data_IF_160890725207
#
_entry.id   IF_160890725207
#
_cell.length_a   1.000
_cell.length_b   1.000
_cell.length_c   1.000
_cell.angle_alpha   90.00
_cell.angle_beta   90.00
_cell.angle_gamma   90.00
#
_symmetry.space_group_name_H-M   'P 1'
#
loop_
_entity.id
_entity.type
_entity.pdbx_description
1 polymer ?
#
# COMPACT_ATOMS: atom_id res chain seq x y z
N UNK A 1 18.24 -3.47 -20.25
CA UNK A 1 16.59 -2.66 -19.23
C UNK A 1 16.94 -3.13 -18.28
N UNK A 2 17.08 -2.34 -16.59
CA UNK A 2 16.81 -2.50 -15.51
C UNK A 2 15.27 -3.35 -15.66
N UNK A 3 15.55 -4.69 -14.28
CA UNK A 3 13.91 -4.52 -13.89
C UNK A 3 13.44 -4.04 -13.31
N UNK A 4 13.76 -2.53 -12.72
CA UNK A 4 12.75 -1.56 -11.93
C UNK A 4 12.50 -0.90 -13.35
N UNK A 5 12.79 -0.86 -14.54
CA UNK A 5 12.45 0.40 -15.37
C UNK A 5 10.95 -0.56 -16.07
N UNK A 6 10.56 -1.67 -15.57
CA UNK A 6 9.39 -2.54 -15.94
C UNK A 6 8.13 -2.47 -14.79
N UNK A 7 8.61 -1.88 -13.49
CA UNK A 7 7.71 -1.76 -12.28
C UNK A 7 6.64 -1.40 -12.78
N UNK A 8 5.32 -1.82 -11.80
CA UNK A 8 3.72 -1.19 -11.80
C UNK A 8 3.68 -0.96 -11.07
N UNK A 9 2.73 -0.23 -10.58
CA UNK A 9 1.98 0.00 -9.00
C UNK A 9 0.12 0.09 -10.06
N UNK A 10 -0.69 -0.67 -10.42
CA UNK A 10 -1.26 -1.30 -11.16
C UNK A 10 -1.39 -0.96 -12.60
N UNK A 11 -2.22 0.07 -13.52
CA UNK A 11 -1.39 0.37 -14.45
C UNK A 11 -0.47 1.16 -14.79
N UNK A 12 0.23 1.81 -13.54
CA UNK A 12 1.25 2.62 -13.57
C UNK A 12 2.52 2.43 -12.89
N UNK A 13 3.28 3.21 -14.37
CA UNK A 13 4.91 2.42 -14.01
C UNK A 13 5.34 3.64 -12.70
N UNK A 14 6.28 2.68 -12.04
CA UNK A 14 6.84 3.92 -10.88
C UNK A 14 8.45 3.50 -10.99
N UNK A 15 9.09 3.82 -11.99
CA UNK A 15 10.46 3.70 -12.32
C UNK A 15 11.12 4.57 -10.99
N UNK A 16 10.63 5.65 -10.44
CA UNK A 16 11.58 6.87 -10.21
C UNK A 16 11.46 6.62 -8.35
N UNK A 17 10.48 5.80 -8.26
CA UNK A 17 9.51 6.09 -6.68
C UNK A 17 10.60 4.68 -5.59
N UNK A 18 11.20 3.90 -6.63
CA UNK A 18 11.67 2.50 -5.53
C UNK A 18 12.64 3.10 -5.26
N UNK A 19 12.65 2.44 -4.18
CA UNK A 19 14.01 2.29 -2.74
C UNK A 19 14.47 1.26 -2.31
N UNK A 20 13.45 0.10 -2.66
CA UNK A 20 13.83 -0.97 -2.33
C UNK A 20 13.54 -2.39 -3.34
N UNK A 21 14.43 -3.13 -3.53
CA UNK A 21 13.86 -4.42 -4.09
C UNK A 21 14.34 -5.93 -3.27
N UNK A 22 13.62 -6.95 -3.65
CA UNK A 22 13.46 -8.13 -3.23
C UNK A 22 13.19 -8.88 -4.59
N UNK A 23 13.50 -10.10 -4.69
CA UNK A 23 13.11 -11.11 -5.42
C UNK A 23 11.31 -10.71 -6.19
N UNK A 24 10.67 -11.06 -5.26
CA UNK A 24 9.17 -10.65 -5.65
C UNK A 24 8.40 -9.49 -4.96
N UNK A 25 9.10 -8.37 -4.93
CA UNK A 25 8.29 -7.37 -4.18
C UNK A 25 9.43 -6.22 -3.99
N UNK A 26 8.70 -5.16 -3.88
CA UNK A 26 9.58 -3.44 -3.98
C UNK A 26 8.88 -2.84 -2.96
N UNK A 27 10.40 -1.75 -2.48
CA UNK A 27 9.31 -0.56 -2.00
C UNK A 27 9.51 0.41 -2.40
N UNK A 28 8.50 1.68 -2.75
CA UNK A 28 7.91 2.78 -3.56
C UNK A 28 7.79 3.52 -2.10
N UNK A 29 8.45 5.18 -2.64
CA UNK A 29 7.45 6.11 -1.82
C UNK A 29 6.65 6.68 -1.98
N UNK A 30 5.43 7.16 -1.25
CA UNK A 30 4.04 7.41 -1.33
C UNK A 30 4.03 9.05 -1.97
N UNK A 31 3.48 9.02 -3.48
CA UNK A 31 3.17 9.95 -3.75
C UNK A 31 2.41 11.56 -2.77
N UNK A 32 1.37 10.92 -2.15
CA UNK A 32 0.67 11.61 -0.91
C UNK A 32 0.41 10.83 0.12
N UNK A 33 2.01 10.77 0.53
CA UNK A 33 1.88 10.91 2.13
C UNK A 33 1.75 10.81 3.74
N UNK A 34 0.60 10.32 4.22
CA UNK A 34 0.12 10.84 5.68
C UNK A 34 0.87 11.90 6.52
N UNK A 35 2.42 11.08 6.46
CA UNK A 35 3.42 11.84 7.42
C UNK A 35 4.63 11.81 6.83
N UNK A 36 5.47 12.05 7.16
CA UNK A 36 7.16 11.94 6.52
C UNK A 36 7.28 10.47 6.73
N UNK A 37 7.96 9.80 5.87
CA UNK A 37 8.42 8.34 5.87
C UNK A 37 7.01 7.40 5.76
N UNK A 38 6.23 7.95 5.15
CA UNK A 38 5.03 7.40 4.81
C UNK A 38 5.69 6.35 3.62
N UNK A 39 5.98 5.23 3.32
CA UNK A 39 5.97 4.31 2.20
C UNK A 39 4.92 3.29 1.98
N UNK A 40 4.85 2.70 0.90
CA UNK A 40 4.60 1.39 0.26
C UNK A 40 4.82 0.30 0.07
N UNK A 41 4.99 -1.01 0.20
CA UNK A 41 5.27 -2.44 0.00
C UNK A 41 4.54 -2.93 -1.23
N UNK A 42 4.91 -3.30 -2.25
CA UNK A 42 3.93 -3.63 -3.21
C UNK A 42 5.12 -4.73 -3.61
N UNK A 43 3.72 -6.22 -4.15
CA UNK A 43 4.64 -7.25 -4.70
C UNK A 43 4.64 -6.50 -6.73
N UNK A 44 5.63 -7.40 -7.42
CA UNK A 44 6.48 -6.89 -8.44
C UNK A 44 4.79 -7.51 -9.24
N UNK A 45 4.30 -8.43 -9.41
CA UNK A 45 3.18 -9.11 -10.14
C UNK A 45 2.25 -7.85 -9.88
N UNK A 46 1.65 -7.64 -10.58
CA UNK A 46 0.15 -6.61 -10.38
C UNK A 46 -0.70 -7.74 -9.67
N UNK A 47 -0.93 -7.62 -8.28
CA UNK A 47 -2.22 -8.35 -8.22
C UNK A 47 -3.32 -7.50 -7.49
N UNK A 48 -4.34 -7.27 -7.49
CA UNK A 48 -5.42 -6.62 -6.90
C UNK A 48 -6.14 -6.93 -6.07
N UNK A 49 -5.83 -8.09 -5.37
CA UNK A 49 -6.04 -8.98 -3.97
C UNK A 49 -5.25 -9.35 -3.56
N UNK A 50 -5.60 -9.40 -2.19
CA UNK A 50 -3.99 -10.19 -1.01
C UNK A 50 -4.54 -11.62 -1.65
N UNK A 51 -5.74 -12.22 -1.71
CA UNK A 51 -6.15 -13.38 -2.21
C UNK A 51 -5.85 -13.69 -3.26
N UNK A 52 -4.85 -12.84 -4.26
CA UNK A 52 -4.89 -13.21 -5.74
C UNK A 52 -3.05 -13.68 -5.57
N UNK A 53 -2.53 -13.46 -4.39
CA UNK A 53 -0.99 -13.30 -4.36
C UNK A 53 -0.40 -14.87 -4.18
N UNK A 54 0.30 -15.30 -4.45
CA UNK A 54 0.94 -16.84 -4.69
C UNK A 54 2.02 -16.96 -3.09
N UNK A 55 2.05 -17.97 -2.26
CA UNK A 55 2.75 -18.66 -1.05
C UNK A 55 4.25 -18.27 -0.84
N UNK A 56 4.70 -17.76 -2.20
CA UNK A 56 6.08 -17.07 -2.27
C UNK A 56 5.60 -15.29 -2.23
N UNK A 57 5.30 -14.91 -3.07
CA UNK A 57 4.89 -13.68 -2.96
C UNK A 57 4.41 -13.23 -1.77
N UNK A 58 3.72 -13.67 -0.73
CA UNK A 58 3.20 -13.26 0.41
C UNK A 58 4.47 -13.79 1.54
N UNK A 59 5.18 -14.80 1.37
CA UNK A 59 6.42 -14.72 2.24
C UNK A 59 7.42 -13.48 1.82
N UNK A 60 7.73 -13.10 0.69
CA UNK A 60 8.67 -12.32 0.04
C UNK A 60 8.17 -11.13 0.78
N UNK A 61 7.02 -10.68 0.29
CA UNK A 61 6.53 -9.27 0.96
C UNK A 61 6.04 -9.06 2.23
N UNK A 62 6.00 -10.09 3.03
CA UNK A 62 6.56 -9.80 4.73
C UNK A 62 7.40 -9.62 4.84
N UNK A 63 8.43 -10.42 4.27
CA UNK A 63 9.99 -9.90 4.92
C UNK A 63 10.62 -8.94 4.60
N UNK A 64 9.93 -8.29 3.22
CA UNK A 64 10.45 -7.09 2.74
C UNK A 64 9.92 -5.82 3.87
N UNK A 65 8.46 -5.87 4.40
CA UNK A 65 7.76 -5.21 5.00
C UNK A 65 8.60 -5.28 6.50
N UNK A 66 8.96 -6.58 7.01
CA UNK A 66 9.69 -6.86 8.26
C UNK A 66 11.37 -5.66 7.97
N UNK A 67 11.65 -5.94 6.98
CA UNK A 67 13.13 -4.75 6.51
C UNK A 67 12.71 -3.58 6.15
N UNK A 68 11.97 -3.47 5.73
CA UNK A 68 11.80 -1.58 5.24
C UNK A 68 11.29 -1.07 6.48
N UNK A 69 10.48 -1.48 7.21
CA UNK A 69 10.06 -1.34 8.98
C UNK A 69 10.91 -0.84 9.99
N UNK A 70 11.85 -1.48 9.92
CA UNK A 70 13.08 -1.70 10.96
C UNK A 70 14.05 -0.14 10.22
N UNK A 71 13.71 -0.34 9.19
CA UNK A 71 14.31 0.75 8.19
C UNK A 71 14.23 2.40 8.61
N UNK A 72 12.58 2.39 8.21
CA UNK A 72 11.61 3.50 8.29
C UNK A 72 11.55 3.98 9.83
N UNK A 73 11.40 3.10 10.86
CA UNK A 73 11.54 3.78 12.32
C UNK A 73 12.80 4.08 12.47
N UNK A 74 13.89 3.95 11.95
CA UNK A 74 15.25 4.29 12.83
C UNK A 74 15.88 5.38 11.97
N UNK A 75 15.47 5.87 10.50
CA UNK A 75 15.18 6.90 9.74
C UNK A 75 14.59 8.05 10.27
N UNK A 76 13.80 7.46 10.67
CA UNK A 76 12.10 8.99 10.99
C UNK A 76 12.09 9.20 12.45
N UNK A 77 12.63 8.03 13.36
CA UNK A 77 13.40 8.23 14.58
C UNK A 77 11.89 7.74 15.28
N UNK A 78 11.00 7.19 14.76
CA UNK A 78 9.14 6.79 15.12
C UNK A 78 9.59 6.07 16.56
N UNK A 79 8.76 5.89 17.40
CA UNK A 79 8.74 5.06 18.30
C UNK A 79 7.48 3.89 17.84
N UNK A 80 7.15 4.07 17.01
CA UNK A 80 5.89 3.00 16.45
C UNK A 80 6.00 2.82 15.25
N UNK A 81 5.09 1.81 14.38
CA UNK A 81 4.74 1.59 12.89
C UNK A 81 3.04 1.53 13.05
N UNK A 82 2.80 1.98 12.30
CA UNK A 82 0.99 1.55 11.88
C UNK A 82 1.58 0.96 10.22
N UNK A 83 1.31 -0.72 10.26
CA UNK A 83 1.43 -1.33 9.19
C UNK A 83 0.15 -2.11 9.05
N UNK A 84 -0.38 -1.15 7.51
CA UNK A 84 -1.89 -1.72 7.06
C UNK A 84 -1.93 -1.93 5.76
N UNK A 85 -2.70 -3.05 5.53
CA UNK A 85 -3.06 -3.62 4.16
C UNK A 85 -4.80 -3.18 3.91
N UNK A 86 -4.90 -2.70 2.81
CA UNK A 86 -6.24 -2.29 2.93
C UNK A 86 -6.42 -3.46 1.81
N UNK A 87 -7.66 -4.79 1.64
CA UNK A 87 -8.03 -5.68 0.92
C UNK A 87 -9.14 -5.07 0.26
N UNK A 88 -9.17 -4.59 -1.28
CA UNK A 88 -10.15 -4.42 -2.07
C UNK A 88 -11.22 -2.78 -1.72
N UNK A 89 -11.68 -2.39 -2.32
CA UNK A 89 -12.42 -0.75 -2.31
C UNK A 89 -13.16 -0.52 -0.98
N UNK A 90 -13.94 -1.39 -0.72
CA UNK A 90 -14.47 -1.68 0.79
C UNK A 90 -13.98 -1.39 2.11
N UNK A 91 -12.41 -1.82 1.73
CA UNK A 91 -11.42 -1.50 2.78
C UNK A 91 -10.49 -0.67 2.41
N UNK A 92 -11.15 0.32 1.84
CA UNK A 92 -10.47 1.45 1.59
C UNK A 92 -8.61 1.78 0.72
N UNK A 93 -9.33 0.40 -0.04
CA UNK A 93 -8.19 0.49 -1.16
C UNK A 93 -8.44 1.25 -2.59
N UNK A 94 -7.26 2.43 -3.06
CA UNK A 94 -7.75 3.46 -3.80
C UNK A 94 -6.90 3.27 -4.94
N UNK A 95 -6.09 1.98 -4.64
CA UNK A 95 -5.63 1.54 -6.23
C UNK A 95 -5.45 -0.16 -5.84
N UNK A 96 -5.76 -0.62 -7.52
CA UNK A 96 -6.43 -1.64 -7.17
C UNK A 96 -4.71 -2.78 -7.81
N UNK A 97 -4.27 -3.14 -6.71
CA UNK A 97 -2.83 -3.64 -6.80
C UNK A 97 -2.39 -3.67 -4.67
N UNK A 98 -2.37 -5.07 -4.19
CA UNK A 98 -1.88 -5.16 -3.49
C UNK A 98 -0.90 -4.04 -2.88
N UNK A 99 -0.67 -3.11 -1.71
CA UNK A 99 0.38 -2.70 -1.06
C UNK A 99 -0.01 -2.39 0.41
N UNK A 100 0.97 -2.45 1.44
CA UNK A 100 0.94 -2.42 2.46
C UNK A 100 1.95 -1.30 2.62
N UNK A 101 1.19 0.02 3.62
CA UNK A 101 1.50 0.83 4.05
C UNK A 101 2.47 0.56 5.24
N UNK A 102 3.18 1.59 5.21
CA UNK A 102 4.48 1.46 6.56
C UNK A 102 4.45 3.00 6.95
N UNK A 103 3.51 3.36 7.94
CA UNK A 103 4.01 4.99 8.66
C UNK A 103 3.62 5.06 9.71
N UNK A 104 5.57 5.95 9.87
CA UNK A 104 5.93 6.14 11.10
C UNK A 104 4.91 6.79 12.33
N UNK A 105 5.09 7.10 13.08
CA UNK A 105 3.96 7.19 14.69
C UNK A 105 5.05 7.37 15.40
N UNK A 106 4.46 9.29 15.72
CA UNK A 106 5.33 9.84 17.01
C UNK A 106 4.13 9.70 18.35
N UNK A 107 4.94 10.30 19.69
CA UNK A 107 3.63 9.71 20.54
C UNK A 107 2.77 11.16 20.67
N UNK A 108 3.10 11.99 19.84
CA UNK A 108 2.12 13.13 19.41
C UNK A 108 1.29 13.03 18.53
N UNK A 109 0.89 12.21 17.25
CA UNK A 109 0.47 12.36 16.37
C UNK A 109 -1.13 12.30 16.63
N UNK A 110 -1.30 11.44 17.47
CA UNK A 110 -3.25 11.26 17.02
C UNK A 110 -3.38 10.83 18.73
N UNK A 111 -4.23 11.80 19.75
CA UNK A 111 -4.70 11.19 20.75
C UNK A 111 -6.68 11.33 20.50
N UNK A 112 -7.01 10.63 21.03
CA UNK A 112 -7.02 8.76 21.52
C UNK A 112 -6.56 7.85 20.52
N UNK A 113 -5.59 7.27 20.47
CA UNK A 113 -4.92 6.06 19.76
C UNK A 113 -6.34 5.40 19.47
N UNK A 114 -7.26 5.13 19.88
CA UNK A 114 -7.44 3.64 19.55
C UNK A 114 -9.32 4.55 18.88
N UNK A 115 -9.21 5.65 18.49
CA UNK A 115 -10.93 6.27 17.90
C UNK A 115 -10.76 5.65 16.57
N UNK A 116 -10.41 4.73 15.32
CA UNK A 116 -10.73 4.03 14.60
C UNK A 116 -11.67 2.56 15.38
N UNK A 117 -10.66 2.10 16.66
CA UNK A 117 -11.78 0.82 17.03
C UNK A 117 -13.06 1.37 18.02
N UNK A 118 -13.04 2.35 18.41
CA UNK A 118 -14.48 3.06 18.78
C UNK A 118 -15.29 3.19 17.72
N UNK A 119 -15.42 3.73 16.39
CA UNK A 119 -16.25 3.93 15.43
C UNK A 119 -16.48 2.50 14.95
N UNK A 120 -15.37 1.51 15.20
CA UNK A 120 -15.98 -0.12 14.45
C UNK A 120 -16.40 -0.58 15.56
N UNK A 121 -16.67 -0.42 16.69
CA UNK A 121 -17.03 -1.26 18.16
C UNK A 121 -18.49 -1.40 17.86
N UNK A 122 -18.78 -2.13 17.27
CA UNK A 122 -20.87 -2.18 17.66
C UNK A 122 -21.11 -2.52 18.41
N UNK A 123 -22.17 -1.74 19.38
CA UNK A 123 -22.66 -2.37 20.14
C UNK A 123 -23.51 -3.21 19.93
N UNK A 124 -24.09 -3.96 18.98
CA UNK A 124 -24.79 -5.16 19.10
C UNK A 124 -24.08 -6.24 17.96
N UNK A 125 -22.70 -6.06 18.56
CA UNK A 125 -22.25 -7.31 17.62
C UNK A 125 -22.80 -8.54 16.99
N UNK A 126 -23.69 -8.98 18.24
CA UNK A 126 -24.71 -10.37 17.83
C UNK A 126 -25.34 -9.91 17.20
N UNK A 127 -26.51 -9.43 16.51
CA UNK A 127 -27.37 -8.50 15.45
C UNK A 127 -26.17 -8.67 13.99
N UNK A 128 -25.00 -7.97 14.20
CA UNK A 128 -24.80 -7.61 13.05
C UNK A 128 -23.89 -9.17 12.65
N UNK A 129 -23.66 -9.79 13.35
CA UNK A 129 -23.35 -11.67 12.80
C UNK A 129 -24.30 -11.94 12.03
N UNK A 130 -25.75 -11.83 12.50
CA UNK A 130 -26.83 -12.58 12.29
C UNK A 130 -27.19 -11.81 10.66
N UNK A 131 -27.02 -10.76 10.78
CA UNK A 131 -27.23 -9.95 9.60
C UNK A 131 -25.98 -9.76 8.41
N UNK A 132 -24.70 -9.91 8.84
CA UNK A 132 -23.91 -10.63 8.19
C UNK A 132 -23.58 -11.59 7.10
N UNK A 133 -23.88 -12.55 8.22
CA UNK A 133 -24.16 -14.07 7.32
C UNK A 133 -25.44 -14.38 6.36
N UNK A 134 -26.44 -13.62 6.87
CA UNK A 134 -28.07 -13.77 6.21
C UNK A 134 -27.37 -12.55 4.54
N UNK A 135 -27.12 -11.56 4.94
CA UNK A 135 -26.85 -10.96 3.75
C UNK A 135 -25.10 -11.27 2.51
N UNK A 136 -24.74 -12.24 3.28
CA UNK A 136 -23.87 -12.61 2.69
C UNK A 136 -23.74 -13.10 0.91
N UNK A 137 -22.82 -12.47 0.21
CA UNK A 137 -23.33 -11.95 -1.40
C UNK A 137 -22.89 -13.47 -1.71
N UNK A 138 -23.56 -13.89 -3.39
CA UNK A 138 -23.50 -14.95 -3.78
C UNK A 138 -22.14 -15.05 -4.24
N UNK A 139 -21.55 -16.13 -4.97
CA UNK A 139 -20.34 -16.57 -6.10
C UNK A 139 -20.88 -15.20 -7.23
N UNK A 140 -21.89 -15.43 -7.71
CA UNK A 140 -22.60 -14.10 -9.06
C UNK A 140 -22.21 -12.62 -8.56
N UNK A 141 -22.87 -12.22 -7.05
CA UNK A 141 -22.84 -11.08 -6.79
C UNK A 141 -21.44 -10.67 -6.51
N UNK A 142 -20.36 -11.39 -5.56
CA UNK A 142 -19.22 -11.07 -5.66
C UNK A 142 -18.48 -11.09 -6.79
N UNK A 143 -18.44 -11.88 -8.44
CA UNK A 143 -18.32 -11.50 -9.51
C UNK A 143 -18.42 -10.81 -10.04
N UNK A 144 -19.52 -9.95 -9.94
CA UNK A 144 -19.95 -8.67 -10.72
C UNK A 144 -19.52 -7.22 -9.98
N UNK A 145 -19.21 -7.73 -8.79
CA UNK A 145 -19.19 -6.54 -7.93
C UNK A 145 -17.27 -6.55 -8.24
N UNK A 146 -16.43 -7.98 -8.61
CA UNK A 146 -14.76 -7.71 -9.50
C UNK A 146 -14.88 -7.08 -10.58
N UNK A 147 -16.11 -7.61 -11.45
CA UNK A 147 -16.13 -6.91 -12.68
C UNK A 147 -15.94 -5.36 -12.74
N UNK A 148 -17.32 -5.51 -12.08
CA UNK A 148 -17.75 -3.31 -12.10
C UNK A 148 -16.28 -2.90 -11.56
N UNK A 149 -15.67 -3.31 -10.69
CA UNK A 149 -14.50 -2.67 -10.31
C UNK A 149 -13.50 -2.86 -11.18
N UNK A 150 -13.26 -3.80 -11.61
CA UNK A 150 -12.13 -3.50 -12.72
C UNK A 150 -12.45 -3.28 -14.19
N UNK A 151 -13.80 -2.74 -14.50
CA UNK A 151 -14.01 -1.95 -15.49
C UNK A 151 -13.71 -0.59 -15.55
N UNK A 152 -14.38 -0.34 -13.86
CA UNK A 152 -14.04 1.32 -13.51
C UNK A 152 -12.43 1.93 -13.49
N UNK A 153 -11.47 0.62 -13.29
CA UNK A 153 -10.38 0.97 -13.57
C UNK A 153 -9.58 0.77 -15.10
N UNK A 154 -10.30 0.40 -15.96
CA UNK A 154 -9.78 0.58 -17.33
C UNK A 154 -9.99 2.00 -17.87
N UNK A 155 -11.33 2.52 -17.28
CA UNK A 155 -11.16 3.96 -17.87
C UNK A 155 -10.57 5.28 -16.92
N UNK A 156 -9.62 4.92 -16.28
CA UNK A 156 -8.69 5.53 -15.62
C UNK A 156 -7.54 5.34 -15.88
N UNK A 157 -6.59 4.60 -17.43
CA UNK A 157 -5.76 4.73 -17.32
C UNK A 157 -4.73 5.89 -17.41
N UNK A 158 -5.45 6.94 -18.19
CA UNK A 158 -4.72 8.35 -18.27
C UNK A 158 -4.81 9.83 -16.97
N UNK A 159 -5.68 9.01 -15.71
CA UNK A 159 -5.83 9.97 -14.87
C UNK A 159 -5.87 9.14 -13.63
N UNK A 160 -4.72 8.62 -12.59
CA UNK A 160 -4.42 7.60 -11.64
C UNK A 160 -5.37 7.96 -10.31
N UNK A 161 -5.32 9.39 -10.27
CA UNK A 161 -5.74 9.72 -8.97
C UNK A 161 -7.03 10.58 -9.01
N UNK A 162 -7.88 10.53 -10.19
CA UNK A 162 -8.97 10.93 -10.46
C UNK A 162 -10.06 10.37 -9.71
N UNK A 163 -10.44 11.20 -8.45
CA UNK A 163 -12.16 10.73 -7.78
C UNK A 163 -11.45 9.77 -5.97
N UNK A 164 -10.18 10.25 -6.36
CA UNK A 164 -9.57 9.87 -4.60
C UNK A 164 -9.60 11.39 -3.89
N UNK A 165 -11.01 11.98 -3.18
CA UNK A 165 -10.80 13.06 -2.80
C UNK A 165 -9.73 13.14 -1.64
N UNK A 166 -8.87 13.40 -1.94
CA UNK A 166 -7.71 13.87 -1.23
C UNK A 166 -6.92 15.33 -1.30
N UNK A 167 -7.11 16.53 -0.40
CA UNK A 167 -7.00 17.35 -0.48
C UNK A 167 -5.54 17.42 -0.39
N UNK A 168 -5.02 16.43 0.26
CA UNK A 168 -2.76 16.30 0.51
C UNK A 168 -2.55 17.14 -1.11
N UNK A 169 -1.37 17.72 -1.11
CA UNK A 169 -0.84 18.16 -2.41
C UNK A 169 0.06 16.76 -2.63
N UNK A 170 0.13 16.59 -3.62
CA UNK A 170 1.05 15.27 -4.02
C UNK A 170 1.87 16.31 -4.44
N UNK A 171 3.41 15.24 -3.87
CA UNK A 171 4.82 15.25 -4.03
C UNK A 171 5.36 15.60 -5.55
N UNK A 172 6.01 16.20 -5.94
CA UNK A 172 6.88 16.39 -7.22
C UNK A 172 8.02 15.09 -7.60
N UNK A 173 8.21 14.66 -8.81
CA UNK A 173 8.95 13.76 -9.10
C UNK A 173 10.40 13.76 -8.39
N UNK A 174 10.79 14.81 -8.59
CA UNK A 174 12.42 15.07 -7.86
C UNK A 174 11.95 15.23 -6.35
N UNK A 175 11.01 15.32 -5.77
CA UNK A 175 10.89 15.06 -4.21
C UNK A 175 10.63 13.31 -3.86
N UNK A 176 9.89 12.83 -4.65
CA UNK A 176 9.97 11.24 -4.47
C UNK A 176 11.10 11.03 -5.29
N UNK A 177 12.01 11.27 -6.20
CA UNK A 177 13.14 10.56 -6.10
C UNK A 177 14.58 11.08 -5.12
N UNK A 178 14.41 12.03 -5.01
CA UNK A 178 15.62 12.24 -3.96
C UNK A 178 15.30 11.24 -2.53
N UNK A 179 14.10 11.17 -2.14
CA UNK A 179 13.61 10.33 -1.05
C UNK A 179 14.19 8.82 -1.10
N UNK A 180 13.98 8.40 -2.55
CA UNK A 180 13.87 7.12 -2.70
C UNK A 180 15.37 6.68 -2.89
N UNK A 181 16.22 7.58 -3.51
CA UNK A 181 17.35 7.63 -3.58
C UNK A 181 18.38 7.72 -1.81
N UNK A 182 17.94 8.24 -1.29
CA UNK A 182 18.07 8.74 0.21
C UNK A 182 18.08 7.21 0.94
N UNK A 183 16.54 7.15 0.80
CA UNK A 183 16.34 5.79 1.43
C UNK A 183 16.90 4.42 1.22
N UNK A 184 17.34 4.11 -0.03
CA UNK A 184 18.20 2.89 -1.00
C UNK A 184 19.53 3.01 -0.37
N UNK A 185 19.77 3.82 0.00
CA UNK A 185 21.98 4.06 0.68
C UNK A 185 21.39 3.24 1.76
N UNK A 186 20.30 3.14 2.51
CA UNK A 186 20.29 2.30 4.08
C UNK A 186 20.19 1.29 3.94
N UNK A 187 19.75 0.31 3.17
CA UNK A 187 19.87 -1.47 2.56
C UNK A 187 21.33 -1.74 2.81
N UNK A 188 21.21 -3.16 2.40
CA UNK A 188 22.33 -3.59 1.76
C UNK A 188 22.47 -3.90 0.28
N UNK A 189 23.64 -3.58 -0.29
CA UNK A 189 23.62 -3.63 -1.44
C UNK A 189 22.89 -4.67 -2.57
N UNK A 190 22.14 -6.21 -2.54
CA UNK A 190 21.73 -6.57 -2.93
C UNK A 190 19.88 -5.96 -3.05
N UNK A 191 19.46 -5.10 -1.89
CA UNK A 191 18.09 -4.39 -2.07
C UNK A 191 18.24 -3.03 -2.72
N UNK A 192 19.43 -2.55 -2.88
CA UNK A 192 19.32 -1.21 -3.57
C UNK A 192 18.63 -0.73 -4.83
N UNK A 193 18.39 0.31 -4.73
CA UNK A 193 17.68 0.15 -6.30
C UNK A 193 18.84 1.68 -6.77
N UNK A 194 19.16 1.54 -8.13
CA UNK A 194 19.72 2.30 -8.81
C UNK A 194 19.18 2.74 -9.79
N UNK A 195 19.17 3.98 -10.01
CA UNK A 195 18.48 4.44 -11.04
C UNK A 195 19.48 4.97 -12.44
N UNK A 196 19.80 4.29 -12.88
CA UNK A 196 20.37 4.34 -14.02
C UNK A 196 19.58 4.21 -15.35
#
# INVERSE_FOLDING_TARGET
MSALSTLRFATFRVPNQVFYQSALSAGIVNLKPLVPGHVLVIPRRVAPRFRDLTADEVTDLFQSVHQISRVIEQEYKAQALNIALQDGPLAGQSVPHVHIHIIPRHAKDFEPIDEMYTELDSKNLAQDFADAYAARPSRAERKAFEAEQRAKEEGKADAPFAGIEDERRPRSVDEMREEALRLSGLFPPENRCDFE
#
